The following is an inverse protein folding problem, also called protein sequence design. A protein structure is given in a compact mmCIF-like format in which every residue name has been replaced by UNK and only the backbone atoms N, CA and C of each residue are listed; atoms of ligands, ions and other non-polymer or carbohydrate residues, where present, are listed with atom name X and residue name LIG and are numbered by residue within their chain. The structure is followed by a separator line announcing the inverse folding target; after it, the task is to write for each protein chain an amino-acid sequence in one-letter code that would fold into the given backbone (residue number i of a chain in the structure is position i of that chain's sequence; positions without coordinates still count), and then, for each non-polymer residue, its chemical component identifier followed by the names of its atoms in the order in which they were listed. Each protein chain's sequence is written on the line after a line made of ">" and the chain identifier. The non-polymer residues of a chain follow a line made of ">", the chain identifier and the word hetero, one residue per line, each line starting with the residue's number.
data_IF_010745957225
#
_entry.id   IF_010745957225
#
_cell.length_a   1.000
_cell.length_b   1.000
_cell.length_c   1.000
_cell.angle_alpha   90.00
_cell.angle_beta   90.00
_cell.angle_gamma   90.00
#
_symmetry.space_group_name_H-M   'P 1'
#
loop_
_entity.id
_entity.type
_entity.pdbx_description
1 polymer ?
#
# COMPACT_ATOMS: atom_id res chain seq x y z
N UNK A 1 -11.45 17.25 -3.18
CA UNK A 1 -10.56 16.14 -3.04
C UNK A 1 -9.85 16.89 -4.40
N UNK A 2 -8.48 16.52 -3.35
CA UNK A 2 -7.00 16.66 -3.76
C UNK A 2 -5.66 16.65 -3.97
N UNK A 3 -4.99 16.21 -5.12
CA UNK A 3 -3.67 15.14 -5.48
C UNK A 3 -2.46 16.44 -4.51
N UNK A 4 -1.71 14.93 -4.21
CA UNK A 4 -0.19 15.73 -3.56
C UNK A 4 0.40 15.41 -4.35
N UNK A 5 1.82 15.81 -5.13
CA UNK A 5 2.87 15.27 -5.90
C UNK A 5 4.13 14.38 -4.69
N UNK A 6 3.76 13.40 -4.99
CA UNK A 6 4.84 12.59 -4.36
C UNK A 6 6.25 12.63 -4.71
N UNK A 7 6.53 12.26 -5.81
CA UNK A 7 7.62 12.72 -6.12
C UNK A 7 8.44 13.93 -6.56
N UNK A 8 7.67 14.62 -6.65
CA UNK A 8 7.95 16.26 -6.91
C UNK A 8 7.95 16.63 -8.58
N UNK A 9 7.94 14.94 -9.47
CA UNK A 9 7.89 15.45 -10.85
C UNK A 9 7.06 14.79 -11.87
N UNK A 10 6.02 14.51 -10.89
CA UNK A 10 4.12 14.79 -11.55
C UNK A 10 4.48 12.70 -12.53
N UNK A 11 5.54 12.02 -11.45
CA UNK A 11 4.81 10.62 -11.33
C UNK A 11 3.93 10.06 -10.78
N UNK A 12 4.34 9.94 -9.55
CA UNK A 12 3.50 9.57 -8.31
C UNK A 12 2.89 10.52 -7.46
N UNK A 13 1.57 10.71 -7.35
CA UNK A 13 0.70 11.45 -6.44
C UNK A 13 -0.13 10.28 -5.82
N UNK A 14 -0.60 11.20 -5.02
CA UNK A 14 -1.64 10.63 -3.49
C UNK A 14 -2.94 11.72 -3.63
N UNK A 15 -3.85 10.95 -3.47
CA UNK A 15 -5.36 11.88 -3.08
C UNK A 15 -5.40 12.39 -2.07
N UNK A 16 -5.97 13.40 -1.48
CA UNK A 16 -6.34 13.86 -0.72
C UNK A 16 -8.08 14.19 -0.67
N UNK A 17 -8.46 13.20 0.04
CA UNK A 17 -10.31 13.31 0.16
C UNK A 17 -10.72 14.25 1.28
N UNK A 18 -11.30 14.73 0.64
CA UNK A 18 -12.22 15.72 1.38
C UNK A 18 -12.33 15.87 2.62
N UNK A 19 -12.10 16.43 3.79
CA UNK A 19 -11.99 16.66 4.90
C UNK A 19 -11.19 15.86 5.98
N UNK A 20 -10.27 15.43 4.76
CA UNK A 20 -8.95 15.21 5.39
C UNK A 20 -7.55 15.65 5.57
N UNK A 21 -7.04 15.69 6.99
CA UNK A 21 -6.22 16.56 6.93
C UNK A 21 -4.62 16.59 6.47
N UNK A 22 -4.16 15.34 5.42
CA UNK A 22 -3.24 14.65 4.89
C UNK A 22 -4.09 13.32 3.57
N UNK A 23 -2.85 13.25 2.66
CA UNK A 23 -3.34 12.40 1.50
C UNK A 23 -3.49 10.90 2.32
N UNK A 24 -3.60 10.19 1.22
CA UNK A 24 -4.03 8.68 1.49
C UNK A 24 -2.39 8.05 2.02
N UNK A 25 -1.37 8.68 0.92
CA UNK A 25 -0.08 7.26 1.33
C UNK A 25 0.45 8.07 3.29
N UNK A 26 0.19 9.18 3.39
CA UNK A 26 0.60 9.27 4.77
C UNK A 26 0.01 8.80 5.85
N UNK A 27 -1.42 9.14 5.23
CA UNK A 27 -2.40 8.28 6.20
C UNK A 27 -2.16 7.12 6.56
N UNK A 28 -2.01 6.42 5.26
CA UNK A 28 -1.84 4.87 5.71
C UNK A 28 -0.49 4.63 6.49
N UNK A 29 0.65 5.36 6.50
CA UNK A 29 1.61 4.83 6.64
C UNK A 29 1.48 5.57 8.56
N UNK A 30 0.88 6.56 8.57
CA UNK A 30 0.49 6.31 10.46
C UNK A 30 -0.30 5.81 10.79
N UNK A 31 -1.18 5.23 10.46
CA UNK A 31 -2.20 3.74 10.47
C UNK A 31 -1.32 2.46 10.87
N UNK A 32 -0.26 2.45 10.20
CA UNK A 32 0.79 1.57 10.17
C UNK A 32 1.67 1.44 11.44
N UNK A 33 1.80 2.51 11.66
CA UNK A 33 3.12 3.06 13.24
C UNK A 33 2.03 3.44 14.41
N UNK A 34 0.63 2.76 14.17
CA UNK A 34 0.25 3.19 15.44
C UNK A 34 -0.17 2.14 15.95
N UNK A 35 0.32 1.94 17.04
CA UNK A 35 0.67 0.37 17.72
C UNK A 35 -0.79 0.77 18.37
N UNK A 36 -2.03 1.18 19.22
CA UNK A 36 -2.94 1.23 19.33
C UNK A 36 -3.75 0.14 18.44
N UNK A 37 -3.80 1.25 17.07
CA UNK A 37 -4.70 0.68 16.01
C UNK A 37 -4.21 -0.55 15.37
N UNK A 38 -2.79 -0.78 15.37
CA UNK A 38 -2.51 -2.10 15.06
C UNK A 38 -2.97 -3.63 15.69
N UNK A 39 -2.55 -3.15 17.31
CA UNK A 39 -3.12 -4.26 18.52
C UNK A 39 -4.78 -4.48 17.75
N UNK A 40 -5.50 -3.66 18.18
CA UNK A 40 -7.17 -3.72 17.72
C UNK A 40 -6.93 -4.20 16.45
N UNK A 41 -6.91 -4.24 15.14
CA UNK A 41 -6.65 -4.57 14.06
C UNK A 41 -6.45 -5.92 13.92
N UNK A 42 -4.88 -6.42 14.59
CA UNK A 42 -5.17 -7.94 14.81
C UNK A 42 -5.88 -8.76 15.78
N UNK A 43 -5.75 -8.18 16.59
CA UNK A 43 -6.81 -9.03 17.95
C UNK A 43 -8.32 -9.22 17.00
N UNK A 44 -8.84 -8.03 16.15
CA UNK A 44 -9.92 -8.84 15.50
C UNK A 44 -9.81 -9.48 14.50
N UNK A 45 -8.59 -9.96 13.96
CA UNK A 45 -8.98 -10.86 12.24
C UNK A 45 -7.76 -11.59 12.92
N UNK A 46 -7.75 -12.10 14.38
CA UNK A 46 -6.27 -12.98 15.01
C UNK A 46 -6.52 -14.58 14.10
N UNK A 47 -7.85 -14.81 14.02
CA UNK A 47 -7.73 -16.27 13.42
C UNK A 47 -7.14 -15.97 12.27
N UNK A 48 -7.72 -15.08 10.84
CA UNK A 48 -6.82 -14.93 9.64
C UNK A 48 -5.54 -15.05 10.30
N UNK A 49 -4.73 -14.13 11.04
CA UNK A 49 -3.25 -14.12 11.15
C UNK A 49 -2.82 -15.42 11.67
N UNK A 50 -3.39 -16.13 12.24
CA UNK A 50 -2.90 -17.78 13.04
C UNK A 50 -3.30 -18.56 11.68
N UNK A 51 -3.85 -18.27 11.32
CA UNK A 51 -4.29 -19.64 10.02
C UNK A 51 -3.39 -19.50 8.42
N UNK A 52 -3.22 -18.18 8.28
CA UNK A 52 -2.46 -17.97 7.16
C UNK A 52 -0.74 -17.89 7.51
N UNK A 53 -0.72 -16.92 8.34
CA UNK A 53 0.88 -16.72 8.84
C UNK A 53 1.26 -17.40 10.23
N UNK A 54 0.81 -18.17 10.30
CA UNK A 54 1.30 -18.97 12.16
C UNK A 54 1.88 -18.25 13.14
N UNK A 55 1.27 -16.83 12.94
CA UNK A 55 2.00 -15.88 13.81
C UNK A 55 0.87 -16.36 15.10
N UNK A 56 1.73 -16.72 16.76
CA UNK A 56 0.82 -16.67 17.94
C UNK A 56 0.75 -15.17 18.84
N UNK A 57 1.47 -14.40 18.32
CA UNK A 57 1.85 -13.14 19.55
C UNK A 57 1.35 -12.26 18.43
N UNK A 58 0.49 -11.36 18.47
CA UNK A 58 -0.10 -9.96 18.33
C UNK A 58 1.14 -8.76 18.25
N UNK A 59 2.00 -8.93 19.27
CA UNK A 59 3.29 -8.19 19.16
C UNK A 59 3.80 -8.43 18.31
N UNK A 60 4.02 -9.64 18.28
CA UNK A 60 5.15 -9.88 16.38
C UNK A 60 4.58 -9.51 15.29
N UNK A 61 3.06 -9.43 15.35
CA UNK A 61 2.64 -8.87 14.05
C UNK A 61 2.71 -7.49 14.04
N UNK A 62 2.53 -6.66 15.62
CA UNK A 62 2.34 -5.16 15.11
C UNK A 62 4.51 -4.59 15.28
N UNK A 63 5.14 -5.75 15.52
CA UNK A 63 6.43 -5.51 15.06
C UNK A 63 6.92 -5.38 13.14
N UNK A 64 6.45 -6.62 13.12
CA UNK A 64 6.46 -6.89 11.88
C UNK A 64 5.88 -5.86 11.09
N UNK A 65 4.81 -5.57 10.97
CA UNK A 65 4.11 -4.13 10.52
C UNK A 65 4.49 -3.02 10.24
N UNK A 66 4.98 -2.58 11.54
CA UNK A 66 6.09 -0.98 11.23
C UNK A 66 7.14 -1.94 10.51
N UNK A 67 8.12 -2.69 11.10
CA UNK A 67 9.23 -2.69 9.75
C UNK A 67 8.87 -3.01 8.31
N UNK A 68 7.70 -3.43 8.21
CA UNK A 68 7.36 -3.52 6.91
C UNK A 68 6.94 -1.71 6.25
N UNK A 69 6.31 -1.45 7.02
CA UNK A 69 5.79 0.43 7.08
C UNK A 69 7.27 1.34 6.28
N UNK A 70 8.09 0.78 7.17
CA UNK A 70 9.18 2.01 7.00
C UNK A 70 10.10 0.94 5.71
N UNK A 71 10.27 -0.29 6.06
CA UNK A 71 10.60 -0.16 3.97
C UNK A 71 10.01 0.02 3.34
N UNK A 72 8.68 0.35 3.12
CA UNK A 72 7.98 1.03 1.84
C UNK A 72 7.68 2.56 2.21
N UNK A 73 8.05 2.79 3.10
CA UNK A 73 8.21 4.30 3.55
C UNK A 73 9.68 4.59 2.54
N UNK A 74 10.67 4.14 2.95
CA UNK A 74 12.24 4.37 2.35
C UNK A 74 11.98 3.46 0.38
N UNK A 75 11.07 2.82 0.39
CA UNK A 75 11.20 2.58 -1.39
C UNK A 75 10.21 3.80 -1.81
N UNK A 76 9.56 3.94 -1.55
CA UNK A 76 8.53 5.17 -2.56
C UNK A 76 9.47 7.12 -1.80
N UNK A 77 9.91 6.89 -0.90
CA UNK A 77 10.76 8.90 -0.23
C UNK A 77 11.92 8.85 -1.13
N UNK A 78 12.71 7.45 -1.45
CA UNK A 78 13.88 7.64 -2.44
C UNK A 78 13.56 6.83 -3.33
N UNK A 79 12.95 7.00 -4.12
CA UNK A 79 12.57 7.15 -5.48
C UNK A 79 13.74 7.53 -5.87
N UNK A 80 14.29 6.81 -7.24
CA UNK A 80 15.40 7.68 -7.93
C UNK A 80 14.45 8.47 -9.60
N UNK A 81 15.26 9.42 -10.16
CA UNK A 81 14.32 9.98 -10.96
C UNK A 81 14.22 9.04 -12.12
N UNK A 82 14.97 8.24 -12.49
CA UNK A 82 15.28 7.02 -13.09
C UNK A 82 14.35 5.56 -13.24
N UNK A 83 13.43 6.07 -12.17
CA UNK A 83 13.14 4.76 -11.44
C UNK A 83 11.80 4.63 -12.54
N UNK A 84 11.64 3.44 -13.12
CA UNK A 84 10.43 3.25 -13.81
C UNK A 84 9.06 2.56 -12.72
N UNK A 85 7.98 3.22 -12.49
CA UNK A 85 6.72 2.74 -11.38
C UNK A 85 6.20 1.33 -12.16
N UNK A 86 6.25 1.82 -13.38
CA UNK A 86 5.08 0.36 -13.82
C UNK A 86 6.25 -0.99 -13.09
N UNK A 87 7.21 -0.96 -13.02
CA UNK A 87 7.98 -1.95 -12.36
C UNK A 87 7.88 -2.41 -11.05
N UNK A 88 7.65 -0.93 -10.66
CA UNK A 88 6.93 -0.82 -8.90
C UNK A 88 5.61 -1.34 -8.66
N UNK A 89 4.46 -0.70 -9.59
CA UNK A 89 2.91 -1.16 -9.40
C UNK A 89 3.04 -1.86 -9.93
N UNK A 90 2.09 -3.06 -9.46
CA UNK A 90 2.09 -4.49 -10.18
C UNK A 90 0.36 -4.48 -10.52
N UNK A 91 0.07 -4.45 -11.77
CA UNK A 91 -1.66 -4.19 -11.83
C UNK A 91 -2.10 -5.24 -11.28
N UNK A 92 -3.46 -5.30 -11.07
CA UNK A 92 -3.85 -6.63 -10.35
C UNK A 92 -4.74 -7.10 -11.12
N UNK A 93 -4.56 -8.29 -10.79
CA UNK A 93 -5.32 -9.51 -12.00
C UNK A 93 -6.68 -9.32 -12.02
N UNK A 94 -7.65 -8.95 -11.07
CA UNK A 94 -8.68 -9.28 -10.92
C UNK A 94 -9.54 -8.15 -11.56
N UNK A 95 -8.79 -6.60 -11.64
CA UNK A 95 -9.12 -5.51 -12.84
C UNK A 95 -8.93 -5.82 -14.08
N UNK A 96 -7.79 -6.64 -14.59
CA UNK A 96 -7.60 -6.53 -16.34
C UNK A 96 -8.51 -6.46 -16.77
N UNK A 97 -9.77 -6.89 -17.54
CA UNK A 97 -10.95 -6.31 -17.87
C UNK A 97 -11.79 -5.58 -17.76
N UNK A 98 -11.88 -4.96 -16.55
CA UNK A 98 -12.85 -3.85 -16.03
C UNK A 98 -12.32 -2.61 -16.37
N UNK A 99 -11.14 -2.50 -15.39
CA UNK A 99 -10.31 -1.29 -15.21
C UNK A 99 -9.73 -0.60 -16.61
N UNK A 100 -9.52 -1.83 -17.56
CA UNK A 100 -8.55 -1.14 -18.96
C UNK A 100 -9.54 -0.42 -19.68
N UNK A 101 -10.77 -0.86 -19.33
CA UNK A 101 -11.81 -0.41 -20.45
C UNK A 101 -12.11 1.31 -20.25
N UNK A 102 -11.76 1.32 -18.52
CA UNK A 102 -11.96 2.84 -18.31
C UNK A 102 -10.63 3.77 -18.50
N UNK A 103 -9.40 2.60 -18.90
CA UNK A 103 -8.57 3.35 -18.86
C UNK A 103 -7.61 3.75 -17.70
N UNK A 104 -8.03 3.02 -16.63
CA UNK A 104 -7.48 2.95 -15.48
C UNK A 104 -6.94 1.22 -15.21
N UNK A 105 -5.62 1.39 -14.65
CA UNK A 105 -5.10 -0.07 -14.12
C UNK A 105 -4.60 0.13 -12.42
N UNK A 106 -5.56 -0.45 -11.15
CA UNK A 106 -5.26 -1.00 -10.15
C UNK A 106 -3.76 -1.30 -10.30
N UNK A 107 -3.09 -1.23 -9.45
CA UNK A 107 -1.71 -1.85 -8.76
C UNK A 107 -1.38 -2.26 -7.31
N UNK A 108 -0.67 -2.55 -7.08
CA UNK A 108 0.06 -3.09 -5.49
C UNK A 108 1.21 -2.41 -5.82
N UNK A 109 1.80 -1.61 -4.69
CA UNK A 109 3.14 -1.92 -4.54
C UNK A 109 4.07 -3.20 -4.48
N UNK A 110 4.71 -3.32 -5.52
CA UNK A 110 5.60 -4.13 -5.66
C UNK A 110 6.77 -4.52 -4.40
N UNK A 111 6.85 -5.00 -3.52
CA UNK A 111 7.77 -5.24 -2.36
C UNK A 111 8.84 -5.86 -3.25
N UNK A 112 9.89 -5.55 -3.11
CA UNK A 112 11.47 -6.62 -3.90
C UNK A 112 11.25 -7.89 -3.00
N UNK A 113 11.92 -8.91 -3.83
CA UNK A 113 12.56 -10.01 -3.28
C UNK A 113 11.43 -11.24 -2.75
N UNK A 114 11.73 -12.07 -2.38
CA UNK A 114 10.96 -13.00 -1.61
C UNK A 114 10.04 -13.12 -0.67
N UNK A 115 10.10 -11.83 0.21
CA UNK A 115 9.21 -11.52 1.39
C UNK A 115 8.10 -11.20 1.06
N UNK A 116 7.22 -12.04 1.71
CA UNK A 116 5.46 -11.67 1.78
C UNK A 116 5.79 -10.76 2.50
N UNK A 117 4.95 -9.32 2.12
CA UNK A 117 4.36 -8.71 3.42
C UNK A 117 3.11 -9.00 2.84
N UNK A 118 2.24 -8.22 4.07
CA UNK A 118 0.71 -8.06 3.91
C UNK A 118 0.58 -6.62 4.17
N UNK A 119 1.12 -5.69 3.74
CA UNK A 119 0.99 -4.34 3.50
C UNK A 119 0.73 -4.30 2.40
N UNK A 120 -0.62 -3.87 1.53
CA UNK A 120 -0.57 -3.18 0.42
C UNK A 120 -1.13 -2.06 0.33
N UNK A 121 -0.52 -1.20 -0.90
CA UNK A 121 -0.50 0.11 -1.46
C UNK A 121 -1.38 0.21 -2.78
N UNK A 122 -2.36 0.83 -2.88
CA UNK A 122 -3.32 0.95 -4.02
C UNK A 122 -3.25 1.81 -4.84
N UNK A 123 -2.65 1.72 -5.91
CA UNK A 123 -2.81 2.92 -6.93
C UNK A 123 -3.67 2.81 -7.96
N UNK A 124 -3.97 4.36 -8.93
CA UNK A 124 -4.27 4.22 -10.15
C UNK A 124 -3.35 4.29 -10.88
N UNK A 125 -3.45 3.72 -12.56
CA UNK A 125 -2.46 4.04 -13.43
C UNK A 125 -3.26 5.26 -14.18
N UNK A 126 -2.53 6.56 -14.16
CA UNK A 126 -3.41 7.15 -15.11
C UNK A 126 -2.73 7.32 -16.75
N UNK A 127 -1.28 7.08 -16.48
CA UNK A 127 -0.64 6.83 -18.06
C UNK A 127 0.64 5.92 -17.41
N UNK A 128 1.64 5.49 -18.94
CA UNK A 128 2.63 4.43 -17.76
C UNK A 128 3.60 5.52 -17.74
N UNK A 129 3.94 5.08 -16.58
CA UNK A 129 4.66 5.39 -14.97
C UNK A 129 4.51 6.64 -14.76
N UNK A 130 2.96 6.62 -14.40
CA UNK A 130 2.39 7.83 -13.86
C UNK A 130 0.98 7.38 -12.63
N UNK A 131 1.15 7.60 -11.51
CA UNK A 131 0.20 6.66 -10.84
C UNK A 131 -0.02 7.81 -9.50
N UNK A 132 -1.41 7.21 -9.06
CA UNK A 132 -2.06 7.77 -8.01
C UNK A 132 -2.33 7.40 -6.69
N UNK A 133 -1.82 7.12 -5.75
CA UNK A 133 -2.37 6.48 -4.60
C UNK A 133 -3.63 6.34 -4.07
N UNK A 134 -4.15 5.84 -3.71
CA UNK A 134 -5.72 6.28 -3.43
C UNK A 134 -5.71 5.65 -1.95
N UNK A 135 -5.10 4.52 -1.64
CA UNK A 135 -5.01 3.85 -0.35
C UNK A 135 -4.27 3.01 -0.30
N UNK A 136 -4.26 1.99 1.32
CA UNK A 136 -4.02 0.93 1.27
C UNK A 136 -4.97 0.03 2.23
N UNK A 137 -4.30 -1.84 2.23
CA UNK A 137 -4.70 -2.18 3.34
C UNK A 137 -3.90 -3.34 4.04
N UNK A 138 -4.26 -3.93 5.57
CA UNK A 138 -3.34 -5.08 5.47
C UNK A 138 -3.96 -6.38 5.00
N UNK A 139 -3.54 -6.97 4.20
CA UNK A 139 -4.32 -8.01 3.70
C UNK A 139 -3.80 -9.41 4.17
N UNK A 140 -4.78 -9.95 5.48
CA UNK A 140 -4.14 -11.27 5.88
C UNK A 140 -4.64 -12.80 5.99
N UNK A 141 -5.60 -12.68 4.09
CA UNK A 141 -6.33 -13.68 3.29
C UNK A 141 -5.61 -13.44 1.97
N UNK A 142 -5.44 -15.03 1.51
CA UNK A 142 -5.24 -15.11 0.00
C UNK A 142 -6.03 -14.49 -0.95
N UNK A 143 -7.17 -14.40 -0.22
CA UNK A 143 -8.26 -14.65 -1.22
C UNK A 143 -8.67 -12.57 -1.15
N UNK A 144 -8.47 -11.90 -2.48
CA UNK A 144 -8.94 -11.15 -2.53
C UNK A 144 -10.46 -10.38 -1.89
#
# INVERSE_FOLDING_TARGET
>A
MTFDDITEDGRLWAVRYDGENDNALYRIFDLWNDISWLRDFFKTNWQDLTSYFKITDVNQAIMRTIEDSEKLQGIIMDLSPDANLDDIFLPLENFRTHDMLLGKEKAKLRRGNNTTSWLRIYAIKLTSGVYIITGGAIKLTLKM
#
